data_IF_457409223645
#
_entry.id   IF_457409223645
#
_cell.length_a   1.000
_cell.length_b   1.000
_cell.length_c   1.000
_cell.angle_alpha   90.00
_cell.angle_beta   90.00
_cell.angle_gamma   90.00
#
_symmetry.space_group_name_H-M   'P 1'
#
loop_
_entity.id
_entity.type
_entity.pdbx_description
1 polymer ?
#
# COMPACT_ATOMS: atom_id res chain seq x y z
N UNK A 1 -19.90 -3.21 17.21
CA UNK A 1 -20.04 -4.30 17.84
C UNK A 1 -18.69 -5.05 17.87
N UNK A 2 -17.61 -5.56 19.16
CA UNK A 2 -16.59 -6.54 18.96
C UNK A 2 -17.22 -7.71 19.24
N UNK A 3 -16.86 -8.95 18.38
CA UNK A 3 -17.65 -10.39 18.38
C UNK A 3 -16.61 -10.76 19.46
N UNK A 4 -17.50 -11.83 20.39
CA UNK A 4 -17.14 -12.58 21.82
C UNK A 4 -15.63 -13.45 21.03
N UNK A 5 -14.87 -13.39 22.16
CA UNK A 5 -13.82 -14.28 21.95
C UNK A 5 -14.03 -15.45 22.00
N UNK A 6 -12.85 -16.39 21.14
CA UNK A 6 -13.20 -17.61 20.42
C UNK A 6 -13.30 -18.57 21.61
N UNK A 7 -13.38 -18.14 22.58
CA UNK A 7 -13.42 -19.29 23.77
C UNK A 7 -15.24 -19.20 24.09
N UNK A 8 -15.98 -18.39 24.27
CA UNK A 8 -17.47 -17.67 24.47
C UNK A 8 -18.29 -17.99 23.48
N UNK A 9 -17.92 -18.26 22.06
CA UNK A 9 -18.99 -18.28 21.04
C UNK A 9 -19.55 -20.03 20.50
N UNK A 10 -20.94 -20.30 20.66
CA UNK A 10 -21.04 -21.46 20.37
C UNK A 10 -20.25 -21.11 18.62
N UNK A 11 -20.62 -22.95 18.17
CA UNK A 11 -20.04 -22.96 16.64
C UNK A 11 -20.97 -22.46 15.76
N UNK A 12 -22.10 -22.70 15.96
CA UNK A 12 -23.35 -22.37 15.22
C UNK A 12 -23.54 -20.77 15.05
N UNK A 13 -23.40 -19.72 16.33
CA UNK A 13 -23.69 -18.59 16.06
C UNK A 13 -22.61 -17.99 15.20
N UNK A 14 -21.17 -18.61 15.05
CA UNK A 14 -20.24 -18.59 14.35
C UNK A 14 -20.37 -18.47 12.72
N UNK A 15 -21.15 -19.52 12.44
CA UNK A 15 -21.81 -19.49 10.79
C UNK A 15 -22.62 -18.45 10.43
N UNK A 16 -23.38 -18.14 11.20
CA UNK A 16 -24.37 -16.79 10.53
C UNK A 16 -23.47 -15.40 11.10
N UNK A 17 -22.34 -15.50 12.07
CA UNK A 17 -21.52 -14.26 11.47
C UNK A 17 -21.06 -13.62 10.65
N UNK A 18 -21.63 -12.51 10.02
CA UNK A 18 -21.31 -12.49 8.34
C UNK A 18 -19.77 -11.57 9.02
N UNK A 19 -18.46 -12.44 8.54
CA UNK A 19 -17.51 -11.78 8.58
C UNK A 19 -17.36 -9.88 8.52
N UNK A 20 -17.07 -9.05 9.87
CA UNK A 20 -17.05 -8.18 9.30
C UNK A 20 -16.11 -7.35 8.60
N UNK A 21 -16.23 -7.63 7.20
CA UNK A 21 -15.20 -7.20 6.34
C UNK A 21 -15.59 -5.30 6.17
N UNK A 22 -14.68 -4.62 6.96
CA UNK A 22 -14.73 -3.33 6.47
C UNK A 22 -14.98 -3.02 4.85
N UNK A 23 -15.69 -2.56 4.65
CA UNK A 23 -16.39 -1.24 2.99
C UNK A 23 -14.85 -1.57 2.52
N UNK A 24 -14.28 -2.05 1.68
CA UNK A 24 -12.78 -2.15 0.27
C UNK A 24 -13.22 -0.75 -0.36
N UNK A 25 -12.39 -0.07 -0.22
CA UNK A 25 -12.42 0.99 -0.96
C UNK A 25 -11.46 0.96 -2.32
N UNK A 26 -12.05 0.90 -2.85
CA UNK A 26 -11.03 0.73 -4.48
C UNK A 26 -11.20 1.93 -5.24
N UNK A 27 -9.64 2.36 -5.42
CA UNK A 27 -8.71 3.57 -6.39
C UNK A 27 -7.98 3.22 -7.17
N UNK A 28 -8.01 3.68 -8.30
CA UNK A 28 -7.83 3.67 -9.62
C UNK A 28 -6.90 4.85 -9.68
N UNK A 29 -5.67 4.05 -9.21
CA UNK A 29 -4.59 5.42 -9.96
C UNK A 29 -4.23 5.88 -11.20
N UNK A 30 -4.71 5.73 -12.46
CA UNK A 30 -4.56 6.32 -13.43
C UNK A 30 -4.55 7.60 -13.30
N UNK A 31 -3.57 8.20 -14.11
CA UNK A 31 -3.14 9.80 -14.24
C UNK A 31 -3.03 10.33 -12.82
N UNK A 32 -3.09 9.70 -12.05
CA UNK A 32 -2.65 10.49 -10.18
C UNK A 32 -1.35 11.11 -10.48
N UNK A 33 -1.31 11.55 -9.35
CA UNK A 33 0.37 11.98 -9.28
C UNK A 33 1.23 11.44 -7.89
N UNK A 34 1.97 10.55 -8.21
CA UNK A 34 2.08 9.78 -6.92
C UNK A 34 2.51 10.00 -5.74
N UNK A 35 3.33 11.45 -5.18
CA UNK A 35 3.42 11.32 -4.32
C UNK A 35 1.89 12.23 -3.04
N UNK A 36 0.90 12.58 -4.04
CA UNK A 36 -0.12 13.35 -4.33
C UNK A 36 -1.09 12.00 -3.76
N UNK A 37 -1.19 11.48 -4.33
CA UNK A 37 -2.17 10.42 -3.96
C UNK A 37 -2.14 9.04 -3.00
N UNK A 38 -0.21 9.24 -2.57
CA UNK A 38 0.14 8.57 -1.61
C UNK A 38 -0.09 9.10 -0.23
N UNK A 39 0.02 10.56 0.12
CA UNK A 39 -0.22 11.29 0.98
C UNK A 39 -1.87 10.76 1.59
N UNK A 40 -3.01 10.68 0.19
CA UNK A 40 -4.34 10.40 1.13
C UNK A 40 -4.57 9.35 1.58
N UNK A 41 -3.91 8.41 0.54
CA UNK A 41 -4.03 6.96 1.16
C UNK A 41 -3.75 6.45 2.45
N UNK A 42 -2.05 7.44 2.50
CA UNK A 42 -1.94 7.03 3.88
C UNK A 42 -2.69 7.60 4.78
N UNK A 43 -3.54 8.74 5.18
CA UNK A 43 -4.69 9.31 5.92
C UNK A 43 -5.53 8.45 6.06
N UNK A 44 -6.36 8.21 4.60
CA UNK A 44 -7.07 6.69 5.07
C UNK A 44 -6.79 5.92 5.57
N UNK A 45 -5.64 5.31 5.33
CA UNK A 45 -5.15 3.95 6.43
C UNK A 45 -5.23 4.66 7.89
N UNK A 46 -4.99 5.58 7.78
CA UNK A 46 -4.82 6.04 9.70
C UNK A 46 -6.13 5.48 10.30
N UNK A 47 -7.15 6.50 9.50
CA UNK A 47 -8.32 6.60 9.64
C UNK A 47 -9.05 5.00 9.93
N UNK A 48 -8.59 4.07 9.92
CA UNK A 48 -9.09 2.51 9.92
C UNK A 48 -9.56 2.50 8.03
N UNK A 49 -9.55 3.02 7.02
CA UNK A 49 -10.37 2.69 6.30
C UNK A 49 -9.45 1.56 5.60
N UNK A 50 -10.35 0.77 5.27
CA UNK A 50 -9.31 -0.34 4.29
C UNK A 50 -9.28 -0.06 2.63
N UNK A 51 -8.22 0.21 2.15
CA UNK A 51 -7.55 0.41 0.91
C UNK A 51 -7.34 -0.66 -0.18
N UNK A 52 -7.86 -0.68 -1.46
CA UNK A 52 -6.91 -1.60 -2.38
C UNK A 52 -6.51 -0.64 -4.11
N UNK A 53 -5.72 -0.17 -3.87
CA UNK A 53 -4.65 0.72 -5.15
C UNK A 53 -4.73 -0.63 -6.10
N UNK A 54 -5.16 -0.13 -7.43
CA UNK A 54 -5.29 -1.08 -8.75
C UNK A 54 -4.66 0.40 -10.05
N UNK A 55 -4.00 -0.11 -10.38
CA UNK A 55 -3.36 0.38 -12.52
C UNK A 55 -2.23 0.74 -11.72
N UNK A 56 -1.66 0.88 -10.56
CA UNK A 56 -0.17 1.37 -10.17
C UNK A 56 0.72 1.77 -11.54
N UNK A 57 0.62 0.86 -12.74
CA UNK A 57 1.52 1.07 -13.86
C UNK A 57 0.97 2.26 -14.36
N UNK A 58 0.09 3.04 -14.26
CA UNK A 58 -0.42 3.94 -15.02
C UNK A 58 -0.80 5.20 -13.89
N UNK A 59 0.36 5.39 -13.14
CA UNK A 59 0.35 6.85 -12.00
C UNK A 59 1.36 7.49 -12.54
N UNK A 60 1.64 8.55 -12.71
CA UNK A 60 2.30 9.93 -13.14
C UNK A 60 3.09 10.40 -12.07
N UNK A 61 4.65 10.70 -12.51
CA UNK A 61 5.29 11.65 -11.73
C UNK A 61 5.59 12.69 -12.27
N UNK A 62 5.48 13.94 -11.96
CA UNK A 62 5.82 15.11 -12.58
C UNK A 62 7.27 15.62 -12.38
N UNK A 63 7.55 16.33 -13.92
CA UNK A 63 8.71 16.36 -14.52
C UNK A 63 9.27 15.51 -15.59
N UNK A 64 10.30 15.56 -16.10
CA UNK A 64 10.86 14.93 -17.27
C UNK A 64 11.04 13.24 -16.76
N UNK A 65 11.27 12.53 -17.72
CA UNK A 65 11.41 11.06 -17.48
C UNK A 65 12.59 11.16 -17.35
N UNK A 66 13.58 11.77 -18.14
CA UNK A 66 15.02 11.79 -17.51
C UNK A 66 15.47 12.28 -16.13
N UNK A 67 14.10 12.60 -15.77
CA UNK A 67 14.93 13.55 -14.43
C UNK A 67 14.33 12.73 -13.48
N UNK A 68 13.11 12.07 -13.74
CA UNK A 68 12.77 10.62 -12.74
C UNK A 68 13.67 9.27 -13.12
N UNK A 69 14.38 9.26 -13.69
CA UNK A 69 15.38 8.33 -14.08
C UNK A 69 16.44 8.38 -12.88
N UNK A 70 17.06 9.94 -13.55
CA UNK A 70 18.52 9.89 -12.47
C UNK A 70 18.26 9.87 -11.23
N UNK A 71 16.92 10.44 -10.63
CA UNK A 71 16.57 9.68 -9.24
C UNK A 71 16.17 8.82 -8.66
N UNK A 72 15.93 7.81 -9.62
CA UNK A 72 15.80 6.74 -9.51
C UNK A 72 17.23 5.74 -9.38
N UNK A 73 18.13 5.94 -10.25
CA UNK A 73 19.28 5.85 -10.58
C UNK A 73 20.21 5.97 -8.90
N UNK A 74 19.82 7.65 -8.60
CA UNK A 74 20.65 7.54 -6.99
C UNK A 74 20.06 6.59 -6.21
N UNK A 75 18.91 6.40 -6.09
CA UNK A 75 18.66 5.63 -4.83
C UNK A 75 19.01 4.16 -4.79
N UNK A 76 19.26 3.37 -6.51
CA UNK A 76 19.85 1.99 -6.67
C UNK A 76 21.46 2.38 -6.24
N UNK A 77 22.42 2.83 -6.34
CA UNK A 77 23.60 3.71 -5.52
C UNK A 77 23.53 3.61 -4.34
N UNK A 78 22.14 3.65 -3.31
CA UNK A 78 22.33 3.50 -1.79
C UNK A 78 21.99 2.19 -1.41
N UNK A 79 23.45 1.39 -0.81
CA UNK A 79 23.38 0.39 -0.42
C UNK A 79 24.57 0.26 1.04
N UNK A 80 24.17 -0.56 2.07
CA UNK A 80 24.92 -0.89 2.80
C UNK A 80 26.59 -0.92 2.67
N UNK A 81 27.37 -0.42 3.31
CA UNK A 81 28.93 -0.62 2.84
C UNK A 81 29.42 -2.17 2.78
N UNK A 82 29.31 -2.74 4.33
CA UNK A 82 29.78 -3.84 4.66
C UNK A 82 28.67 -5.20 4.37
N UNK A 83 27.56 -5.18 4.17
CA UNK A 83 26.91 -6.48 3.34
C UNK A 83 25.31 -5.82 2.74
N UNK A 84 25.46 -5.48 1.45
CA UNK A 84 24.44 -4.99 0.50
C UNK A 84 23.61 -6.00 0.94
N UNK A 85 23.30 -7.31 0.86
CA UNK A 85 22.21 -7.82 1.65
C UNK A 85 21.44 -7.33 2.47
N UNK A 86 21.57 -6.76 3.61
CA UNK A 86 21.25 -6.43 4.79
C UNK A 86 20.97 -4.94 4.25
N UNK A 87 21.15 -4.01 3.29
CA UNK A 87 20.70 -2.97 3.04
C UNK A 87 19.68 -2.50 2.18
N UNK A 88 19.03 -1.33 1.89
CA UNK A 88 17.81 -0.86 1.95
C UNK A 88 18.09 -1.76 0.32
N UNK A 89 16.74 -2.43 0.39
CA UNK A 89 15.81 -3.01 -0.74
C UNK A 89 15.08 -1.91 -1.76
N UNK A 90 15.49 -2.01 -3.16
CA UNK A 90 15.23 -1.63 -4.25
C UNK A 90 14.54 -2.27 -4.99
N UNK A 91 12.87 -1.79 -4.47
CA UNK A 91 11.63 -2.94 -5.45
C UNK A 91 11.35 -2.19 -6.96
N UNK A 92 11.51 -3.22 -7.57
CA UNK A 92 11.19 -2.65 -9.54
C UNK A 92 10.08 -3.08 -9.54
N UNK A 93 9.11 -3.26 -9.33
CA UNK A 93 7.62 -3.11 -10.03
C UNK A 93 7.18 -1.52 -9.34
N UNK A 94 6.19 -0.95 -9.52
CA UNK A 94 5.05 -0.48 -9.86
C UNK A 94 4.39 0.03 -8.51
N UNK A 95 3.88 -1.39 -8.15
CA UNK A 95 2.78 -1.83 -7.15
C UNK A 95 3.49 -1.44 -5.51
#
# INVERSE_FOLDING_TARGET
MAFPSRKDASRAQRKSAKKHRPEIIVIDLKDHVLGRAAAVVAKQLLLGKKITVVRCEQLNIAGTEIRNKIKYLQYLRKRKLTNPTKGPFHHRAPS
#
